data_IF_638132853613
#
_entry.id   IF_638132853613
#
_cell.length_a   1.000
_cell.length_b   1.000
_cell.length_c   1.000
_cell.angle_alpha   90.00
_cell.angle_beta   90.00
_cell.angle_gamma   90.00
#
_symmetry.space_group_name_H-M   'P 1'
#
loop_
_entity.id
_entity.type
_entity.pdbx_description
1 polymer ?
#
# COMPACT_ATOMS: atom_id res chain seq x y z
N UNK A 1 -17.97 1.08 17.46
CA UNK A 1 -16.64 1.82 17.75
C UNK A 1 -15.34 1.56 16.65
N UNK A 2 -15.31 2.38 15.82
CA UNK A 2 -14.65 2.81 14.40
C UNK A 2 -13.27 2.56 15.41
N UNK A 3 -12.01 1.77 14.78
CA UNK A 3 -11.07 1.42 15.62
C UNK A 3 -10.23 2.94 14.33
N UNK A 4 -9.25 3.28 15.21
CA UNK A 4 -8.58 4.27 14.67
C UNK A 4 -7.75 4.03 13.25
N UNK A 5 -8.29 4.51 11.92
CA UNK A 5 -7.32 4.50 11.04
C UNK A 5 -6.12 4.96 11.37
N UNK A 6 -5.19 3.41 11.01
CA UNK A 6 -3.69 3.92 11.03
C UNK A 6 -3.13 4.15 10.35
N UNK A 7 -2.39 5.42 9.89
CA UNK A 7 -1.64 6.55 8.88
C UNK A 7 -0.44 6.13 8.80
N UNK A 8 0.37 6.17 8.03
CA UNK A 8 2.14 5.95 7.76
C UNK A 8 1.95 7.08 6.24
N UNK A 9 2.91 8.02 6.86
CA UNK A 9 3.59 9.04 6.00
C UNK A 9 4.86 8.50 5.35
N UNK A 10 5.36 8.39 3.98
CA UNK A 10 6.86 8.77 3.77
C UNK A 10 7.35 9.01 2.35
N UNK A 11 8.13 9.06 2.18
CA UNK A 11 8.58 9.82 1.06
C UNK A 11 9.72 8.74 -0.21
N UNK A 12 9.06 7.98 -1.47
CA UNK A 12 9.52 6.89 -2.06
C UNK A 12 10.01 7.81 -3.34
N UNK A 13 10.56 7.33 -4.11
CA UNK A 13 10.60 7.18 -5.59
C UNK A 13 9.15 6.56 -6.12
N UNK A 14 9.01 6.99 -7.18
CA UNK A 14 7.53 6.41 -8.09
C UNK A 14 7.94 6.23 -9.00
N UNK A 15 7.97 4.78 -9.24
CA UNK A 15 8.68 4.30 -11.25
C UNK A 15 7.37 4.30 -11.88
N UNK A 16 7.06 4.81 -12.75
CA UNK A 16 5.93 4.29 -13.86
C UNK A 16 6.24 2.66 -14.46
N UNK A 17 5.46 1.58 -14.28
CA UNK A 17 5.70 0.16 -15.19
C UNK A 17 3.87 0.07 -15.47
N UNK A 18 3.88 0.32 -17.13
CA UNK A 18 3.18 0.42 -18.39
C UNK A 18 2.93 -0.84 -19.39
N UNK A 19 4.16 -2.01 -18.60
CA UNK A 19 4.40 -3.13 -19.02
C UNK A 19 5.55 -2.74 -20.99
N UNK A 20 5.40 -1.92 -20.95
CA UNK A 20 6.32 -1.59 -22.26
C UNK A 20 8.17 -0.64 -22.12
N UNK A 21 7.46 0.23 -20.93
CA UNK A 21 9.13 0.78 -20.11
C UNK A 21 8.45 1.08 -18.81
N UNK A 22 10.01 0.91 -18.02
CA UNK A 22 9.96 1.16 -16.88
C UNK A 22 10.89 2.39 -16.75
N UNK A 23 10.02 3.04 -16.36
CA UNK A 23 10.96 4.53 -16.08
C UNK A 23 10.74 5.52 -14.86
N UNK A 24 11.64 5.99 -14.07
CA UNK A 24 11.30 6.89 -12.64
C UNK A 24 11.01 8.36 -13.28
N UNK A 25 9.70 8.38 -12.44
CA UNK A 25 8.69 9.43 -13.01
C UNK A 25 9.16 10.61 -11.70
N UNK A 26 9.41 10.35 -10.52
CA UNK A 26 9.74 11.24 -9.56
C UNK A 26 9.73 10.75 -8.18
N UNK A 27 9.47 11.76 -7.17
CA UNK A 27 9.74 11.47 -5.75
C UNK A 27 8.34 11.59 -5.41
N UNK A 28 7.43 10.98 -4.29
CA UNK A 28 6.34 11.53 -3.68
C UNK A 28 5.95 11.78 -2.27
N UNK A 29 5.54 12.28 -1.64
CA UNK A 29 5.19 12.21 -0.34
C UNK A 29 3.90 11.40 -0.47
N UNK A 30 3.95 10.18 0.42
CA UNK A 30 3.07 8.82 0.15
C UNK A 30 2.74 9.13 1.69
N UNK A 31 1.21 8.62 1.92
CA UNK A 31 0.50 8.64 3.04
C UNK A 31 -0.11 7.55 2.43
N UNK A 32 0.04 6.23 3.75
CA UNK A 32 -1.02 5.00 3.55
C UNK A 32 -2.19 4.82 4.62
N UNK A 33 -3.30 4.19 4.30
CA UNK A 33 -4.18 4.37 5.28
C UNK A 33 -4.77 2.55 5.63
N UNK A 34 -5.05 2.13 6.17
CA UNK A 34 -5.23 0.50 6.34
C UNK A 34 -6.69 0.72 6.95
N UNK A 35 -7.97 0.44 6.15
CA UNK A 35 -9.09 -0.01 6.47
C UNK A 35 -9.60 -1.44 6.60
N UNK A 36 -10.24 -1.91 7.70
CA UNK A 36 -9.92 -3.71 8.00
C UNK A 36 -11.65 -3.67 8.30
N UNK A 37 -12.49 -4.74 7.39
CA UNK A 37 -13.66 -5.05 7.48
C UNK A 37 -14.05 -5.70 9.18
N UNK A 38 -15.31 -5.87 9.75
CA UNK A 38 -15.26 -6.04 11.38
C UNK A 38 -15.04 -7.32 11.26
N UNK A 39 -14.95 -8.34 10.79
CA UNK A 39 -14.98 -9.88 10.37
C UNK A 39 -13.30 -10.22 10.40
N UNK A 40 -12.48 -9.29 10.12
CA UNK A 40 -11.41 -9.23 9.54
C UNK A 40 -10.94 -10.75 8.16
N UNK A 41 -11.98 -10.57 7.70
CA UNK A 41 -12.16 -11.17 6.37
C UNK A 41 -10.64 -10.58 5.00
N UNK A 42 -11.67 -9.06 4.59
CA UNK A 42 -10.70 -8.64 3.88
C UNK A 42 -10.61 -7.16 4.31
N UNK A 43 -10.12 -6.23 3.71
CA UNK A 43 -9.37 -5.21 4.09
C UNK A 43 -8.29 -4.31 2.90
N UNK A 44 -8.68 -2.98 2.77
CA UNK A 44 -7.73 -1.81 1.63
C UNK A 44 -7.30 -1.24 2.51
N UNK A 45 -5.77 -0.91 1.93
CA UNK A 45 -4.44 0.20 1.68
C UNK A 45 -5.19 1.10 1.07
N UNK A 46 -5.36 2.34 1.69
CA UNK A 46 -5.52 3.60 0.52
C UNK A 46 -3.87 3.93 0.91
N UNK A 47 -3.69 4.22 -0.71
CA UNK A 47 -2.11 4.89 -0.60
C UNK A 47 -2.18 5.94 -1.86
N UNK A 48 -2.57 7.10 -1.01
CA UNK A 48 -2.28 8.36 -1.52
C UNK A 48 -0.80 9.24 -1.65
N UNK A 49 -0.43 9.46 -2.87
CA UNK A 49 0.93 10.02 -3.04
C UNK A 49 0.86 11.36 -3.56
N UNK A 50 1.73 12.51 -3.66
CA UNK A 50 1.89 13.47 -4.02
C UNK A 50 2.75 13.62 -4.50
N UNK A 51 3.36 13.75 -5.81
CA UNK A 51 4.73 14.03 -6.74
C UNK A 51 4.99 15.34 -5.92
N UNK A 52 6.72 15.42 -5.26
CA UNK A 52 7.01 16.62 -4.33
C UNK A 52 8.77 16.83 -5.28
N UNK A 53 8.86 16.06 -6.67
CA UNK A 53 9.91 16.67 -8.58
C UNK A 53 9.09 15.73 -9.16
N UNK A 54 9.90 16.08 -10.44
CA UNK A 54 9.59 15.80 -11.71
C UNK A 54 8.83 16.10 -12.53
N UNK A 55 8.05 15.19 -13.81
CA UNK A 55 7.20 15.96 -14.63
C UNK A 55 6.09 16.06 -13.99
N UNK A 56 5.78 15.62 -13.04
CA UNK A 56 4.32 15.21 -12.25
C UNK A 56 4.44 16.16 -11.03
N UNK A 57 5.38 16.90 -10.71
CA UNK A 57 5.49 17.84 -9.22
C UNK A 57 3.96 18.39 -9.09
N UNK A 58 3.57 18.39 -7.41
CA UNK A 58 2.14 18.72 -7.24
C UNK A 58 0.86 18.14 -7.49
N UNK A 59 0.70 16.70 -8.50
CA UNK A 59 0.30 15.96 -8.79
C UNK A 59 -0.38 14.86 -7.82
N UNK A 60 -1.48 14.90 -7.44
CA UNK A 60 -1.75 14.10 -6.25
C UNK A 60 -2.57 12.54 -6.77
N UNK A 61 -2.35 11.44 -6.82
CA UNK A 61 -2.82 10.00 -7.19
C UNK A 61 -3.77 9.10 -5.49
N UNK A 62 -4.17 8.23 -5.83
CA UNK A 62 -4.80 7.55 -5.20
C UNK A 62 -4.62 6.00 -5.59
N UNK A 63 -4.41 5.04 -4.76
CA UNK A 63 -4.28 4.12 -5.63
C UNK A 63 -4.51 3.19 -4.23
N UNK A 64 -5.49 1.94 -4.58
CA UNK A 64 -5.97 0.80 -3.83
C UNK A 64 -5.47 -0.76 -3.70
N UNK A 65 -5.44 -0.75 -2.66
CA UNK A 65 -4.39 -2.75 -2.37
C UNK A 65 -5.15 -3.13 -1.76
N UNK A 66 -5.98 -4.01 -2.27
CA UNK A 66 -7.13 -4.91 -1.97
C UNK A 66 -6.44 -6.24 -0.78
N UNK A 67 -6.99 -6.33 0.66
CA UNK A 67 -6.30 -7.31 1.31
C UNK A 67 -7.35 -8.70 1.63
N UNK A 68 -6.68 -9.71 1.73
CA UNK A 68 -7.67 -10.63 2.04
C UNK A 68 -6.68 -11.70 3.16
N UNK A 69 -7.42 -11.93 4.12
CA UNK A 69 -7.30 -12.29 5.80
C UNK A 69 -8.17 -13.48 6.16
N UNK A 70 -7.00 -14.61 6.76
CA UNK A 70 -7.47 -15.30 7.28
C UNK A 70 -7.06 -15.03 8.69
N UNK A 71 -8.10 -14.51 9.61
CA UNK A 71 -7.89 -14.04 11.08
C UNK A 71 -6.96 -12.83 10.95
N UNK A 72 -5.57 -13.27 11.68
CA UNK A 72 -4.58 -12.28 11.37
C UNK A 72 -3.81 -12.37 10.87
N UNK A 73 -3.84 -13.67 9.71
CA UNK A 73 -2.59 -13.61 8.55
C UNK A 73 -3.31 -12.92 7.35
N UNK A 74 -2.53 -12.66 6.73
CA UNK A 74 -2.69 -12.11 5.37
C UNK A 74 -2.55 -13.31 4.37
N UNK A 75 -3.23 -13.87 3.46
CA UNK A 75 -3.44 -14.46 2.80
C UNK A 75 -3.41 -14.45 1.46
N UNK A 76 -3.69 -13.49 0.77
CA UNK A 76 -3.90 -12.81 -0.88
C UNK A 76 -3.81 -11.26 -0.58
N UNK A 77 -2.95 -10.56 -1.74
CA UNK A 77 -3.20 -9.12 -1.71
C UNK A 77 -3.52 -9.22 -3.52
N UNK A 78 -4.25 -7.88 -3.91
CA UNK A 78 -4.42 -7.37 -5.23
C UNK A 78 -4.14 -5.87 -5.59
N UNK A 79 -3.67 -5.24 -6.62
CA UNK A 79 -3.30 -4.04 -6.81
C UNK A 79 -2.58 -3.41 -7.14
N UNK A 80 -1.33 -5.11 -6.66
CA UNK A 80 0.33 -4.90 -6.75
C UNK A 80 1.20 -5.76 -7.12
N UNK A 81 2.23 -5.68 -7.78
CA UNK A 81 2.62 -7.28 -7.74
C UNK A 81 3.52 -7.34 -6.90
N UNK A 82 4.11 -6.86 -5.54
CA UNK A 82 4.19 -6.95 -4.23
C UNK A 82 4.31 -5.71 -3.39
N UNK A 83 3.82 -6.54 -1.93
CA UNK A 83 3.56 -4.90 -0.97
C UNK A 83 4.46 -4.29 -0.44
N UNK A 84 4.75 -3.08 -1.12
CA UNK A 84 5.72 -2.45 -0.75
C UNK A 84 6.24 -2.63 1.06
N UNK A 85 7.13 -2.21 1.63
CA UNK A 85 7.64 -2.18 2.72
C UNK A 85 6.44 -1.60 3.50
N UNK A 86 6.48 -0.65 3.44
CA UNK A 86 5.27 0.30 4.08
C UNK A 86 3.88 -0.08 4.35
N UNK A 87 3.89 -0.80 3.70
CA UNK A 87 2.51 -1.57 3.70
C UNK A 87 2.28 -2.76 4.58
N UNK A 88 3.89 -3.70 4.33
CA UNK A 88 4.30 -4.52 5.48
C UNK A 88 4.16 -4.25 6.68
N UNK A 89 4.64 -2.91 7.04
CA UNK A 89 4.95 -2.57 8.29
C UNK A 89 3.38 -1.93 9.16
N UNK A 90 2.47 -1.61 8.38
CA UNK A 90 0.95 -0.90 8.17
C UNK A 90 0.75 -1.85 8.60
N UNK A 91 0.75 -3.17 7.85
CA UNK A 91 0.07 -4.46 8.75
C UNK A 91 0.37 -5.23 10.21
N UNK A 92 1.54 -4.97 9.90
CA UNK A 92 2.43 -6.11 10.88
C UNK A 92 1.93 -4.79 12.65
N UNK A 93 1.76 -3.43 12.42
CA UNK A 93 1.76 -3.01 13.40
C UNK A 93 0.39 -3.02 14.21
N UNK A 94 -0.36 -3.15 12.68
CA UNK A 94 -2.19 -3.55 13.08
C UNK A 94 -2.08 -5.25 13.75
N UNK A 95 -1.34 -5.64 13.85
CA UNK A 95 -1.06 -7.21 14.51
C UNK A 95 -1.93 -8.27 13.21
N UNK A 96 -1.33 -7.98 12.42
CA UNK A 96 -1.66 -9.05 11.12
C UNK A 96 -0.52 -9.41 11.24
N UNK A 97 -0.19 -10.70 10.60
CA UNK A 97 0.72 -11.78 10.42
C UNK A 97 0.84 -11.78 8.88
N UNK A 98 1.97 -10.78 8.50
CA UNK A 98 2.18 -10.77 6.89
C UNK A 98 3.37 -12.11 6.27
N UNK A 99 3.29 -13.15 6.46
CA UNK A 99 3.44 -14.31 5.41
C UNK A 99 3.51 -14.38 4.09
N UNK A 100 4.73 -13.17 3.58
CA UNK A 100 4.33 -13.15 2.36
C UNK A 100 5.55 -14.37 1.22
N UNK A 101 4.26 -15.11 0.86
CA UNK A 101 4.70 -16.17 0.53
C UNK A 101 4.93 -16.11 -0.74
N UNK A 102 6.35 -15.52 -1.48
CA UNK A 102 7.42 -15.62 -2.31
C UNK A 102 6.69 -17.05 -2.89
N UNK A 103 5.91 -16.30 -4.42
CA UNK A 103 5.72 -17.43 -5.66
C UNK A 103 7.10 -17.91 -5.77
N UNK A 104 7.10 -19.10 -6.01
CA UNK A 104 8.58 -19.75 -6.10
C UNK A 104 9.23 -19.34 -7.61
#
# INVERSE_FOLDING_TARGET
MIRPSLIKTFFSPINEDNCTEHRFIGKAESTMRLQVDRTRTTGTIHWTYKFVDGEFEGVEETHQIFLFFDGQRVTNFDGVFELPEEAIELLESNGFDVCVAKEP
#
